data_IF_705764388013
#
_entry.id   IF_705764388013
#
_cell.length_a   1.000
_cell.length_b   1.000
_cell.length_c   1.000
_cell.angle_alpha   90.00
_cell.angle_beta   90.00
_cell.angle_gamma   90.00
#
_symmetry.space_group_name_H-M   'P 1'
#
loop_
_entity.id
_entity.type
_entity.pdbx_description
1 polymer ?
#
# COMPACT_ATOMS: atom_id res chain seq x y z
N UNK A 1 42.00 21.20 -12.23
CA UNK A 1 41.32 20.35 -13.17
C UNK A 1 39.94 20.87 -12.06
N UNK A 2 38.35 21.39 -11.90
CA UNK A 2 37.79 21.70 -10.86
C UNK A 2 37.27 20.40 -10.98
N UNK A 3 37.11 19.45 -9.93
CA UNK A 3 35.85 18.66 -9.47
C UNK A 3 34.49 19.01 -9.94
N UNK A 4 33.69 19.59 -10.91
CA UNK A 4 32.15 19.72 -11.20
C UNK A 4 31.40 18.67 -10.28
N UNK A 5 30.89 18.81 -9.25
CA UNK A 5 30.10 17.39 -8.68
C UNK A 5 28.75 17.58 -9.10
N UNK A 6 28.70 16.64 -9.98
CA UNK A 6 26.93 16.30 -10.09
C UNK A 6 25.75 16.73 -8.62
N UNK A 7 24.99 17.31 -9.52
CA UNK A 7 23.84 18.02 -8.12
C UNK A 7 22.86 15.92 -8.53
N UNK A 8 23.55 15.56 -6.92
CA UNK A 8 22.27 14.28 -6.27
C UNK A 8 21.27 15.13 -6.00
N UNK A 9 20.54 15.92 -6.81
CA UNK A 9 18.88 16.07 -6.37
C UNK A 9 18.06 14.89 -6.49
N UNK A 10 18.14 14.32 -5.53
CA UNK A 10 17.15 12.62 -4.91
C UNK A 10 16.04 13.68 -4.97
N UNK A 11 14.86 13.45 -5.97
CA UNK A 11 13.90 13.17 -6.03
C UNK A 11 12.25 13.50 -4.88
N UNK A 12 12.90 14.60 -4.24
CA UNK A 12 11.87 14.79 -3.06
C UNK A 12 10.44 15.53 -3.61
N UNK A 13 9.25 14.14 -2.66
CA UNK A 13 8.26 13.45 -2.51
C UNK A 13 8.02 12.40 -3.84
N UNK A 14 8.59 11.35 -3.42
CA UNK A 14 8.38 10.24 -3.64
C UNK A 14 8.11 8.94 -2.78
N UNK A 15 6.50 8.39 -2.80
CA UNK A 15 6.02 7.63 -1.60
C UNK A 15 5.86 6.68 -2.47
N UNK A 16 6.68 6.01 -1.90
CA UNK A 16 6.64 4.09 -1.92
C UNK A 16 5.65 3.36 -0.68
N UNK A 17 4.61 2.66 -1.23
CA UNK A 17 4.16 1.43 0.12
C UNK A 17 4.17 0.27 -0.86
N UNK A 18 5.28 -0.70 0.19
CA UNK A 18 5.40 -1.98 0.26
C UNK A 18 4.12 -2.56 -0.05
N UNK A 19 3.53 -2.83 -1.48
CA UNK A 19 2.30 -3.90 -1.07
C UNK A 19 2.39 -4.87 -0.48
N UNK A 20 3.42 -5.52 -0.28
CA UNK A 20 3.42 -6.73 0.86
C UNK A 20 2.99 -6.40 2.19
N UNK A 21 3.22 -4.74 2.57
CA UNK A 21 3.09 -4.99 3.77
C UNK A 21 1.25 -4.54 4.23
N UNK A 22 0.69 -4.21 2.96
CA UNK A 22 -0.89 -3.96 3.10
C UNK A 22 -1.37 -5.28 3.03
N UNK A 23 -0.93 -6.32 1.84
CA UNK A 23 -1.83 -7.40 2.12
C UNK A 23 -0.95 -8.49 3.46
N UNK A 24 -0.22 -8.12 4.36
CA UNK A 24 -0.07 -8.76 5.69
C UNK A 24 -0.94 -7.85 6.90
N UNK A 25 -1.78 -6.85 6.57
CA UNK A 25 -2.08 -6.13 7.51
C UNK A 25 -3.61 -6.18 7.48
N UNK A 26 -4.15 -7.11 6.56
CA UNK A 26 -5.39 -7.81 6.30
C UNK A 26 -5.88 -8.80 7.49
N UNK A 27 -6.80 -8.59 7.97
CA UNK A 27 -7.41 -9.17 9.04
C UNK A 27 -7.82 -11.00 8.74
N UNK A 28 -7.33 -11.91 9.48
CA UNK A 28 -7.49 -13.17 9.28
C UNK A 28 -8.88 -13.52 8.58
N UNK A 29 -9.59 -13.10 9.67
CA UNK A 29 -10.97 -13.13 9.08
C UNK A 29 -11.68 -13.16 7.64
N UNK A 30 -10.57 -11.52 7.43
CA UNK A 30 -10.88 -11.37 5.07
C UNK A 30 -10.02 -12.84 5.01
N UNK A 31 -9.11 -12.94 5.06
CA UNK A 31 -7.81 -13.95 4.31
C UNK A 31 -8.80 -15.63 3.95
N UNK A 32 -9.35 -15.96 5.22
CA UNK A 32 -9.76 -16.97 5.59
C UNK A 32 -10.97 -17.54 4.98
N UNK A 33 -10.94 -16.85 4.21
CA UNK A 33 -12.93 -17.08 3.17
C UNK A 33 -12.17 -17.88 2.18
N UNK A 34 -13.48 -19.34 2.37
CA UNK A 34 -13.15 -20.57 1.02
C UNK A 34 -13.58 -20.04 -0.56
N UNK A 35 -14.27 -18.94 -0.62
CA UNK A 35 -14.60 -18.39 -1.83
C UNK A 35 -14.09 -16.95 -2.09
N UNK A 36 -13.43 -17.27 -3.38
CA UNK A 36 -13.20 -15.64 -4.08
C UNK A 36 -14.18 -14.18 -4.26
N UNK A 37 -15.61 -14.96 -4.51
CA UNK A 37 -16.16 -13.94 -4.53
C UNK A 37 -16.41 -13.21 -3.29
N UNK A 38 -16.53 -14.44 -1.78
CA UNK A 38 -16.61 -13.70 -0.54
C UNK A 38 -15.65 -12.81 -0.33
N UNK A 39 -13.81 -13.36 -0.63
CA UNK A 39 -12.85 -12.80 -0.45
C UNK A 39 -12.96 -11.21 -1.18
N UNK A 40 -13.16 -11.15 -2.69
CA UNK A 40 -13.25 -9.81 -2.87
C UNK A 40 -14.56 -8.97 -1.99
N UNK A 41 -15.57 -9.29 -1.88
CA UNK A 41 -16.56 -8.65 -1.34
C UNK A 41 -15.52 -7.74 -0.22
N UNK A 42 -15.20 -8.63 0.76
CA UNK A 42 -15.23 -8.40 2.35
C UNK A 42 -14.14 -7.38 1.98
N UNK A 43 -12.95 -7.52 0.87
CA UNK A 43 -11.74 -6.75 0.87
C UNK A 43 -11.93 -5.35 -0.02
N UNK A 44 -12.93 -5.57 -0.95
CA UNK A 44 -13.90 -4.01 -1.47
C UNK A 44 -14.32 -3.00 0.23
N UNK A 45 -14.81 -3.80 1.00
CA UNK A 45 -16.35 -3.24 1.84
C UNK A 45 -14.32 -2.79 2.88
N UNK A 46 -13.02 -3.78 3.11
CA UNK A 46 -12.52 -3.59 3.84
C UNK A 46 -11.60 -1.96 3.79
N UNK A 47 -11.18 -1.96 2.11
CA UNK A 47 -10.56 -1.02 1.75
C UNK A 47 -11.46 0.62 1.78
N UNK A 48 -12.90 0.32 1.56
CA UNK A 48 -13.50 1.53 1.36
C UNK A 48 -13.48 2.70 2.63
N UNK A 49 -13.56 1.44 3.75
CA UNK A 49 -13.57 1.91 5.42
C UNK A 49 -12.12 2.65 5.81
N UNK A 50 -10.86 2.12 5.21
CA UNK A 50 -9.85 2.24 5.61
C UNK A 50 -9.47 3.73 4.81
N UNK A 51 -10.09 3.91 3.45
CA UNK A 51 -9.84 5.01 3.14
C UNK A 51 -10.94 6.25 3.98
N UNK A 52 -11.89 6.20 4.01
CA UNK A 52 -12.62 6.50 4.56
C UNK A 52 -12.68 7.26 6.31
N UNK A 53 -12.06 6.24 6.68
CA UNK A 53 -10.83 6.85 7.95
C UNK A 53 -9.09 7.43 7.85
N UNK A 54 -8.95 7.49 6.59
CA UNK A 54 -7.30 8.16 6.62
C UNK A 54 -7.34 9.41 6.01
N UNK A 55 -9.14 9.75 6.12
CA UNK A 55 -9.21 11.42 5.38
C UNK A 55 -9.77 12.07 6.93
#
# INVERSE_FOLDING_TARGET
LEKQHSRTDCRQNFHSLRVFKSWNSLPAELVQVTSQKSFKGKLDLFLRTKDSITL
#
